data_IF_353245458072
#
_entry.id   IF_353245458072
#
_cell.length_a   1.000
_cell.length_b   1.000
_cell.length_c   1.000
_cell.angle_alpha   90.00
_cell.angle_beta   90.00
_cell.angle_gamma   90.00
#
_symmetry.space_group_name_H-M   'P 1'
#
loop_
_entity.id
_entity.type
_entity.pdbx_description
1 polymer ?
#
# COMPACT_ATOMS: atom_id res chain seq x y z
N UNK A 1 -0.78 30.42 1.68
CA UNK A 1 0.49 29.56 1.19
C UNK A 1 0.08 29.77 -0.36
N UNK A 2 1.24 30.58 -0.45
CA UNK A 2 1.73 30.66 -2.04
C UNK A 2 2.40 29.13 -2.73
N UNK A 3 0.94 28.37 -3.38
CA UNK A 3 1.06 26.74 -3.78
C UNK A 3 2.68 26.93 -4.44
N UNK A 4 3.11 27.97 -4.92
CA UNK A 4 4.64 27.41 -5.24
C UNK A 4 5.30 26.97 -4.94
N UNK A 5 5.64 27.47 -3.14
CA UNK A 5 6.78 27.00 -2.09
C UNK A 5 5.85 25.60 -2.11
N UNK A 6 4.93 24.86 -2.04
CA UNK A 6 4.98 23.55 -2.11
C UNK A 6 5.45 22.03 -2.77
N UNK A 7 6.44 21.62 -2.25
CA UNK A 7 7.45 20.82 -2.38
C UNK A 7 7.29 19.51 -1.94
N UNK A 8 7.35 18.75 -2.81
CA UNK A 8 6.81 17.35 -2.69
C UNK A 8 8.50 16.68 -2.90
N UNK A 9 8.01 15.50 -1.90
CA UNK A 9 9.58 14.37 -2.05
C UNK A 9 9.39 13.42 -2.87
N UNK A 10 8.25 13.24 -3.96
CA UNK A 10 8.16 12.01 -4.56
C UNK A 10 9.27 12.53 -6.31
N UNK A 11 9.88 10.97 -6.09
CA UNK A 11 10.28 10.47 -7.26
C UNK A 11 9.67 9.65 -8.24
N UNK A 12 10.12 8.50 -8.66
CA UNK A 12 9.09 7.59 -9.66
C UNK A 12 9.49 6.70 -8.93
N UNK A 13 9.74 6.45 -7.69
CA UNK A 13 9.34 4.62 -6.79
C UNK A 13 8.06 4.51 -7.14
N UNK A 14 6.84 4.59 -6.57
CA UNK A 14 5.79 4.08 -6.82
C UNK A 14 5.04 3.69 -8.17
N UNK A 15 5.76 3.79 -9.39
CA UNK A 15 5.92 3.55 -10.40
C UNK A 15 6.71 2.41 -10.66
N UNK A 16 8.00 2.26 -10.23
CA UNK A 16 8.85 1.23 -10.56
C UNK A 16 8.54 -0.03 -9.11
N UNK A 17 7.93 0.05 -8.38
CA UNK A 17 7.18 -0.90 -7.44
C UNK A 17 5.78 -1.35 -8.03
N UNK A 18 4.96 -0.38 -8.79
CA UNK A 18 3.94 -1.19 -9.13
C UNK A 18 4.19 -1.70 -10.41
N UNK A 19 5.36 -1.51 -10.82
CA UNK A 19 5.84 -2.14 -12.38
C UNK A 19 6.31 -3.42 -11.92
N UNK A 20 7.09 -3.68 -10.87
CA UNK A 20 7.65 -5.15 -10.17
C UNK A 20 6.64 -5.81 -9.76
N UNK A 21 5.81 -5.20 -8.79
CA UNK A 21 4.58 -6.03 -8.22
C UNK A 21 3.69 -6.57 -9.65
N UNK A 22 3.46 -6.02 -10.16
CA UNK A 22 2.79 -6.36 -11.48
C UNK A 22 3.36 -7.44 -12.15
N UNK A 23 4.59 -7.24 -12.77
CA UNK A 23 5.32 -8.41 -13.48
C UNK A 23 5.42 -9.36 -12.72
N UNK A 24 5.60 -9.56 -10.97
CA UNK A 24 5.64 -10.74 -10.41
C UNK A 24 4.49 -11.25 -10.24
N UNK A 25 3.08 -10.56 -10.05
CA UNK A 25 1.88 -11.35 -10.07
C UNK A 25 1.14 -12.08 -11.41
N UNK A 26 2.26 -11.02 -12.61
CA UNK A 26 1.64 -11.79 -13.71
C UNK A 26 2.79 -13.31 -13.93
N UNK A 27 3.67 -13.39 -13.23
CA UNK A 27 4.62 -14.45 -13.02
C UNK A 27 4.05 -15.48 -12.20
N UNK A 28 3.36 -15.37 -11.24
CA UNK A 28 2.63 -16.00 -10.38
C UNK A 28 0.80 -16.59 -10.74
N UNK A 29 1.05 -15.92 -11.75
CA UNK A 29 -0.54 -16.42 -12.30
C UNK A 29 -1.83 -15.93 -11.87
N UNK A 30 -1.66 -14.85 -11.42
CA UNK A 30 -2.37 -14.17 -10.66
C UNK A 30 -3.58 -12.96 -12.00
N UNK A 31 -3.10 -12.80 -12.69
CA UNK A 31 -3.48 -12.80 -14.03
C UNK A 31 -3.92 -12.95 -15.20
N UNK A 32 -3.77 -14.28 -14.69
CA UNK A 32 -4.35 -15.57 -15.96
C UNK A 32 -5.82 -15.43 -16.38
N UNK A 33 -6.71 -15.62 -15.29
CA UNK A 33 -8.00 -15.41 -15.41
C UNK A 33 -8.73 -14.79 -14.44
N UNK A 34 -10.30 -13.98 -14.23
CA UNK A 34 -10.69 -13.42 -13.87
C UNK A 34 -10.39 -12.00 -12.81
N UNK A 35 -9.06 -11.83 -13.35
CA UNK A 35 -8.52 -10.08 -12.55
C UNK A 35 -9.07 -8.68 -13.32
N UNK A 36 -10.02 -8.77 -12.30
CA UNK A 36 -10.86 -7.79 -12.87
C UNK A 36 -10.81 -6.31 -12.00
N UNK A 37 -11.06 -5.27 -11.96
CA UNK A 37 -11.44 -4.18 -10.94
C UNK A 37 -12.18 -4.41 -9.82
N UNK A 38 -13.27 -5.42 -10.09
CA UNK A 38 -13.93 -5.40 -8.79
C UNK A 38 -13.18 -6.82 -7.46
N UNK A 39 -12.20 -7.66 -8.89
CA UNK A 39 -11.78 -8.64 -7.94
C UNK A 39 -9.97 -7.81 -7.53
N UNK A 40 -9.77 -6.64 -7.28
CA UNK A 40 -8.88 -6.13 -7.03
C UNK A 40 -9.54 -5.37 -5.67
N UNK A 41 -10.52 -4.64 -6.19
CA UNK A 41 -11.15 -3.86 -4.42
C UNK A 41 -11.37 -5.17 -3.45
N UNK A 42 -11.70 -6.01 -4.00
CA UNK A 42 -12.76 -6.83 -2.74
C UNK A 42 -11.35 -7.57 -1.85
N UNK A 43 -10.42 -7.65 -2.89
CA UNK A 43 -9.02 -8.33 -2.32
C UNK A 43 -8.64 -7.26 -1.51
N UNK A 44 -8.42 -6.45 -1.50
CA UNK A 44 -7.79 -4.58 -1.26
C UNK A 44 -8.61 -4.74 0.19
N UNK A 45 -10.28 -4.32 -0.19
CA UNK A 45 -10.75 -4.40 1.27
C UNK A 45 -10.79 -5.66 2.07
N UNK A 46 -10.22 -6.68 1.62
CA UNK A 46 -10.08 -7.83 2.52
C UNK A 46 -9.05 -7.87 3.43
N UNK A 47 -7.59 -7.18 2.75
CA UNK A 47 -6.92 -7.17 3.69
C UNK A 47 -6.57 -5.81 4.65
N UNK A 48 -7.64 -4.67 4.42
CA UNK A 48 -8.03 -3.99 5.42
C UNK A 48 -8.67 -4.64 6.54
N UNK A 49 -10.01 -5.60 6.00
CA UNK A 49 -10.61 -6.26 7.14
C UNK A 49 -9.42 -7.00 8.06
N UNK A 50 -8.46 -7.82 7.52
CA UNK A 50 -7.41 -8.59 7.98
C UNK A 50 -6.37 -7.58 9.07
N UNK A 51 -6.21 -6.28 8.75
CA UNK A 51 -5.72 -5.67 9.47
C UNK A 51 -7.30 -4.74 10.73
N UNK A 52 -7.93 -4.46 10.59
CA UNK A 52 -8.77 -4.90 12.06
C UNK A 52 -8.62 -5.80 12.87
N UNK A 53 -8.77 -7.28 12.05
CA UNK A 53 -8.36 -8.19 12.75
C UNK A 53 -7.08 -8.62 13.73
N UNK A 54 -5.95 -8.21 13.12
CA UNK A 54 -5.17 -7.80 13.61
C UNK A 54 -4.62 -6.81 15.13
N UNK A 55 -6.08 -6.13 14.91
CA UNK A 55 -5.66 -4.47 15.84
C UNK A 55 -6.22 -5.21 16.74
N UNK A 56 -7.38 -5.71 16.56
CA UNK A 56 -8.49 -6.07 17.77
C UNK A 56 -7.63 -7.28 18.24
N UNK A 57 -6.81 -8.00 18.05
CA UNK A 57 -6.28 -9.12 18.57
C UNK A 57 -5.54 -8.57 19.95
N UNK A 58 -4.87 -7.25 19.55
CA UNK A 58 -3.31 -6.92 20.06
C UNK A 58 -2.05 -7.15 19.37
N UNK A 59 -2.18 -7.82 18.41
CA UNK A 59 -0.74 -7.63 17.98
C UNK A 59 -0.12 -6.76 17.48
N UNK A 60 1.31 -7.15 17.54
CA UNK A 60 2.19 -5.90 16.95
C UNK A 60 2.56 -5.25 16.23
N UNK A 61 2.70 -3.93 15.33
CA UNK A 61 1.94 -3.20 14.18
C UNK A 61 2.72 -4.36 13.27
N UNK A 62 4.26 -4.41 13.96
CA UNK A 62 4.88 -5.02 12.44
C UNK A 62 5.79 -6.41 13.57
N UNK A 63 5.63 -7.44 12.95
CA UNK A 63 6.30 -8.82 13.91
C UNK A 63 6.99 -10.11 12.79
N UNK A 64 7.23 -11.03 13.68
CA UNK A 64 7.87 -11.22 12.48
C UNK A 64 7.73 -13.20 13.79
N UNK A 65 8.23 -13.99 13.41
CA UNK A 65 7.97 -14.98 14.43
C UNK A 65 8.99 -15.71 14.03
N UNK A 66 9.42 -16.51 15.62
CA UNK A 66 10.95 -17.39 15.49
C UNK A 66 10.57 -18.46 15.27
N UNK A 67 11.61 -19.28 15.24
CA UNK A 67 11.95 -20.58 15.09
C UNK A 67 10.80 -21.34 16.01
N UNK A 68 10.56 -21.25 16.98
CA UNK A 68 9.47 -21.49 17.91
C UNK A 68 8.25 -20.97 17.80
N UNK A 69 7.49 -20.03 16.90
CA UNK A 69 6.81 -19.88 16.25
C UNK A 69 6.19 -18.93 16.95
N UNK A 70 6.80 -18.04 17.92
CA UNK A 70 6.40 -16.79 18.50
C UNK A 70 6.97 -15.80 18.01
N UNK A 71 6.13 -14.51 18.18
CA UNK A 71 6.09 -13.27 17.88
C UNK A 71 7.41 -12.52 18.64
N UNK A 72 8.16 -11.88 17.64
CA UNK A 72 9.52 -10.88 17.60
C UNK A 72 9.41 -9.67 16.87
N UNK A 73 9.31 -8.64 17.71
CA UNK A 73 9.83 -7.04 16.81
C UNK A 73 10.61 -6.65 16.65
N UNK A 74 11.47 -7.57 16.58
CA UNK A 74 13.43 -7.51 16.30
C UNK A 74 13.58 -7.73 14.88
N UNK A 75 13.11 -6.60 13.83
CA UNK A 75 13.44 -6.33 12.58
C UNK A 75 14.87 -7.23 12.11
N UNK A 76 16.02 -6.72 13.60
CA UNK A 76 17.29 -7.04 12.81
C UNK A 76 17.70 -8.59 12.98
N UNK A 77 17.01 -9.39 13.74
CA UNK A 77 17.12 -10.51 13.77
C UNK A 77 15.93 -11.22 12.19
N UNK A 78 15.40 -10.52 11.56
CA UNK A 78 14.78 -11.47 10.63
C UNK A 78 15.34 -11.16 9.30
N UNK A 79 15.51 -12.02 8.44
CA UNK A 79 15.67 -12.16 6.76
C UNK A 79 15.04 -11.80 6.20
N UNK A 80 15.72 -11.31 5.10
CA UNK A 80 15.06 -10.09 3.65
C UNK A 80 13.52 -11.15 3.68
N UNK A 81 14.29 -12.86 3.25
CA UNK A 81 13.11 -13.58 2.64
C UNK A 81 11.92 -14.28 4.05
N UNK A 82 12.29 -13.80 5.45
CA UNK A 82 11.56 -13.90 6.54
C UNK A 82 9.26 -13.21 6.09
N UNK A 83 8.91 -14.33 6.44
CA UNK A 83 7.27 -13.68 6.25
C UNK A 83 7.24 -12.75 7.58
N UNK A 84 6.68 -11.10 6.87
CA UNK A 84 6.63 -10.15 8.19
C UNK A 84 5.12 -10.42 8.16
N UNK A 85 4.47 -9.67 9.52
CA UNK A 85 2.96 -9.56 10.16
C UNK A 85 3.12 -8.49 10.72
N UNK A 86 1.67 -8.75 10.96
CA UNK A 86 1.15 -7.50 11.50
C UNK A 86 -0.19 -6.81 11.23
N UNK A 87 -0.66 -5.82 11.42
CA UNK A 87 -1.81 -4.71 10.97
C UNK A 87 -1.04 -3.73 10.03
N UNK A 88 0.46 -3.23 10.09
CA UNK A 88 0.99 -2.76 9.06
C UNK A 88 1.46 -3.32 7.94
N UNK A 89 1.78 -4.82 7.84
CA UNK A 89 1.79 -5.41 6.54
C UNK A 89 0.49 -5.67 6.46
N UNK A 90 -0.58 -5.65 6.76
CA UNK A 90 -1.97 -5.91 5.69
C UNK A 90 -2.30 -4.74 5.40
N UNK A 91 -2.00 -3.63 5.76
CA UNK A 91 -2.11 -2.38 4.82
C UNK A 91 -0.94 -2.44 4.06
N UNK A 92 0.23 -2.45 4.04
CA UNK A 92 1.34 -2.76 2.52
C UNK A 92 0.71 -3.71 1.53
N UNK A 93 0.11 -4.65 2.10
CA UNK A 93 -1.21 -5.53 1.08
C UNK A 93 -2.04 -5.04 0.24
N UNK A 94 -2.73 -3.99 1.21
CA UNK A 94 -3.39 -3.47 0.48
C UNK A 94 -3.03 -2.41 -0.24
N UNK A 95 -1.98 -1.49 -0.32
CA UNK A 95 -1.49 -1.16 -0.80
C UNK A 95 -1.17 -1.81 -2.76
N UNK A 96 -0.01 -2.93 -2.11
CA UNK A 96 0.38 -3.81 -3.35
C UNK A 96 -0.81 -4.33 -4.18
N UNK A 97 -2.33 -4.19 -3.85
CA UNK A 97 -3.23 -4.95 -4.48
C UNK A 97 -3.75 -3.74 -4.99
N UNK A 98 -3.26 -2.38 -5.15
CA UNK A 98 -3.90 -1.20 -5.63
C UNK A 98 -2.56 -0.84 -6.77
N UNK A 99 -1.47 -1.00 -6.64
CA UNK A 99 0.27 -0.71 -7.11
C UNK A 99 -0.22 -1.49 -8.22
N UNK A 100 -0.63 -2.68 -8.47
CA UNK A 100 -0.81 -3.72 -9.05
C UNK A 100 -1.70 -3.58 -10.40
N UNK A 101 -2.78 -3.43 -9.88
CA UNK A 101 -4.04 -3.22 -10.96
C UNK A 101 -3.61 -1.35 -11.67
N UNK A 102 -3.35 -0.58 -11.03
CA UNK A 102 -3.15 0.75 -11.14
C UNK A 102 -1.67 0.55 -12.19
N UNK A 103 -0.63 -0.02 -11.93
CA UNK A 103 0.07 -0.52 -13.49
C UNK A 103 -0.45 -0.80 -14.40
N UNK A 104 -1.70 -2.31 -14.08
CA UNK A 104 -2.21 -2.81 -15.20
C UNK A 104 -3.06 -1.34 -16.15
N UNK A 105 -3.49 -0.48 -15.81
CA UNK A 105 -4.42 0.80 -16.01
C UNK A 105 -3.48 1.50 -17.26
N UNK A 106 -2.26 1.47 -16.82
CA UNK A 106 -1.32 2.37 -17.40
C UNK A 106 -1.08 3.78 -16.85
N UNK A 107 -1.11 3.56 -15.31
CA UNK A 107 -1.41 5.50 -15.05
C UNK A 107 -0.01 5.46 -14.46
N UNK A 108 0.41 6.99 -14.78
CA UNK A 108 1.59 7.38 -14.39
C UNK A 108 1.73 7.89 -12.65
N UNK A 109 1.53 6.76 -11.71
CA UNK A 109 1.40 6.81 -10.61
C UNK A 109 2.04 7.98 -9.47
N UNK A 110 3.37 8.69 -9.87
CA UNK A 110 3.88 9.14 -9.41
C UNK A 110 3.52 10.66 -9.59
N UNK A 111 3.20 10.81 -10.85
CA UNK A 111 2.45 12.26 -11.23
C UNK A 111 1.53 12.09 -11.00
N UNK A 112 0.33 11.69 -10.82
CA UNK A 112 -0.99 11.69 -10.09
C UNK A 112 -1.01 11.77 -9.09
N UNK A 113 -0.55 11.36 -8.09
CA UNK A 113 0.34 11.20 -6.45
C UNK A 113 0.53 12.64 -6.29
N UNK A 114 1.34 13.37 -6.91
CA UNK A 114 2.17 14.23 -6.90
C UNK A 114 0.94 15.52 -7.11
N UNK A 115 0.17 15.51 -7.99
CA UNK A 115 -0.96 16.47 -8.39
C UNK A 115 -1.75 16.51 -6.90
N UNK A 116 -2.49 15.30 -6.71
CA UNK A 116 -3.63 14.83 -5.82
C UNK A 116 -2.85 15.42 -4.40
N UNK A 117 -2.10 15.30 -3.91
CA UNK A 117 -1.23 16.00 -2.48
C UNK A 117 -1.15 17.24 -2.73
N UNK A 118 -0.63 17.90 -4.00
CA UNK A 118 -0.34 19.16 -4.00
C UNK A 118 -1.64 19.60 -4.18
N UNK A 119 -2.66 19.78 -4.60
CA UNK A 119 -3.98 19.93 -4.69
C UNK A 119 -4.74 19.80 -3.01
N UNK A 120 -4.24 18.97 -2.99
CA UNK A 120 -4.99 18.23 -1.59
C UNK A 120 -4.38 19.62 -0.20
N UNK A 121 -2.99 20.16 -0.43
CA UNK A 121 -2.06 20.94 0.40
C UNK A 121 -2.45 22.54 -0.12
N UNK A 122 -3.37 22.44 -1.20
CA UNK A 122 -3.72 24.04 -1.86
C UNK A 122 -5.00 24.32 -1.26
N UNK A 123 -5.85 23.09 -0.36
CA UNK A 123 -7.22 23.52 0.37
C UNK A 123 -7.36 24.04 1.56
N UNK A 124 -8.00 24.63 1.91
CA UNK A 124 -7.84 25.18 3.05
C UNK A 124 -8.35 24.50 4.48
N UNK A 125 -7.94 25.13 5.47
CA UNK A 125 -8.11 24.24 6.75
C UNK A 125 -9.70 23.32 6.55
N UNK A 126 -9.57 21.86 7.11
CA UNK A 126 -10.59 21.41 6.47
C UNK A 126 -11.62 20.96 5.59
N UNK A 127 -10.81 21.46 4.45
CA UNK A 127 -11.00 21.25 3.08
C UNK A 127 -12.13 22.63 2.88
N UNK A 128 -12.01 23.67 3.34
CA UNK A 128 -12.78 24.86 3.68
C UNK A 128 -13.95 24.91 4.06
N UNK A 129 -14.16 23.08 5.08
CA UNK A 129 -15.20 23.39 6.08
C UNK A 129 -16.29 22.63 4.83
N UNK A 130 -15.91 21.90 3.91
CA UNK A 130 -16.47 21.34 2.88
C UNK A 130 -16.29 19.62 3.05
N UNK A 131 -17.56 18.99 2.81
CA UNK A 131 -17.45 17.36 2.69
C UNK A 131 -16.11 16.90 1.90
N UNK A 132 -15.29 16.09 2.54
CA UNK A 132 -15.09 15.44 1.07
C UNK A 132 -15.28 14.77 0.25
#
# INVERSE_FOLDING_TARGET
MDNSEIKLPFGNDLNQYAKFIHETAVKQGYWNEGHTFHYTMANAIAELGEALSEYRDGNPVLYYRDANGDKTVDIQSAHDDDKPYGLGVEIVDTIIWLLDYMHFMGIDIDDVMRRKVRYNATRGYLHGHKKA
#
